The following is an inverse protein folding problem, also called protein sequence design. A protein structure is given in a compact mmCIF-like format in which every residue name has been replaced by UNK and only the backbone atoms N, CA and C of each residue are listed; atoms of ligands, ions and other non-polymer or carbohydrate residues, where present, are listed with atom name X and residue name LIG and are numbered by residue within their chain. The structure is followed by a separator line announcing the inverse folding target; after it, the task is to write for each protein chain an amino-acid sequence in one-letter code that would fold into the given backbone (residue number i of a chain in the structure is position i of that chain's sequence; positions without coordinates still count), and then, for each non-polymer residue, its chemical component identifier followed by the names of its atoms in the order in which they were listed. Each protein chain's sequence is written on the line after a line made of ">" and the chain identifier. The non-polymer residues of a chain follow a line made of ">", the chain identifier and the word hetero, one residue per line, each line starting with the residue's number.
data_IF_002735543201
#
_entry.id   IF_002735543201
#
_cell.length_a   1.000
_cell.length_b   1.000
_cell.length_c   1.000
_cell.angle_alpha   90.00
_cell.angle_beta   90.00
_cell.angle_gamma   90.00
#
_symmetry.space_group_name_H-M   'P 1'
#
loop_
_entity.id
_entity.type
_entity.pdbx_description
1 polymer ?
#
# COMPACT_ATOMS: atom_id res chain seq x y z
N UNK A 1 -0.05 -16.64 -10.47
CA UNK A 1 1.05 -16.61 -10.01
C UNK A 1 2.28 -17.25 -9.78
N UNK A 2 3.80 -16.98 -10.08
CA UNK A 2 4.63 -17.62 -10.79
C UNK A 2 5.21 -17.70 -9.11
N UNK A 3 6.59 -18.87 -8.95
CA UNK A 3 7.12 -19.15 -7.94
C UNK A 3 7.93 -18.05 -7.24
N UNK A 4 8.79 -17.11 -8.47
CA UNK A 4 9.39 -15.96 -8.04
C UNK A 4 8.49 -14.82 -7.87
N UNK A 5 7.52 -14.55 -8.28
CA UNK A 5 6.42 -13.57 -8.08
C UNK A 5 5.83 -13.44 -6.66
N UNK A 6 5.73 -15.10 -5.84
CA UNK A 6 5.32 -15.52 -4.93
C UNK A 6 6.48 -15.39 -3.82
N UNK A 7 7.59 -15.87 -4.27
CA UNK A 7 8.89 -15.51 -3.36
C UNK A 7 9.41 -14.07 -2.75
N UNK A 8 9.23 -13.20 -4.15
CA UNK A 8 9.13 -11.56 -3.99
C UNK A 8 8.27 -10.86 -3.43
N UNK A 9 6.65 -11.70 -2.94
CA UNK A 9 6.07 -10.71 -2.41
C UNK A 9 6.32 -11.45 -0.58
N UNK A 10 6.48 -12.87 -0.65
CA UNK A 10 7.12 -13.14 1.21
C UNK A 10 8.07 -12.64 1.47
N UNK A 11 9.13 -12.12 0.69
CA UNK A 11 10.13 -11.28 1.23
C UNK A 11 9.64 -9.80 1.61
N UNK A 12 8.93 -8.62 0.62
CA UNK A 12 8.47 -8.01 1.04
C UNK A 12 7.44 -8.12 2.04
N UNK A 13 6.42 -9.04 2.75
CA UNK A 13 5.70 -9.12 3.74
C UNK A 13 6.89 -9.77 4.94
N UNK A 14 7.82 -9.74 4.78
CA UNK A 14 8.92 -10.35 5.93
C UNK A 14 9.03 -8.92 6.69
N UNK A 15 9.64 -8.12 5.56
CA UNK A 15 9.82 -6.49 5.50
C UNK A 15 9.13 -5.80 6.20
N UNK A 16 7.71 -5.93 5.96
CA UNK A 16 6.43 -4.98 6.32
C UNK A 16 6.19 -5.51 8.07
N UNK A 17 6.87 -6.98 8.38
CA UNK A 17 6.35 -7.68 9.82
C UNK A 17 7.38 -7.29 10.52
N UNK A 18 8.30 -6.39 10.53
CA UNK A 18 9.38 -6.09 11.19
C UNK A 18 8.98 -5.27 11.94
N UNK A 19 9.14 -4.94 13.24
CA UNK A 19 8.32 -3.84 14.46
C UNK A 19 9.13 -2.35 14.25
N UNK A 20 10.46 -2.67 13.53
CA UNK A 20 11.31 -1.19 13.33
C UNK A 20 10.69 -0.55 12.45
N UNK A 21 10.16 -1.74 11.38
CA UNK A 21 9.35 -1.00 10.02
C UNK A 21 8.28 -0.26 10.43
N UNK A 22 7.56 -1.19 10.77
CA UNK A 22 6.19 -0.51 11.34
C UNK A 22 5.64 0.52 12.23
N UNK A 23 7.24 0.59 13.26
CA UNK A 23 7.24 1.91 13.68
C UNK A 23 7.65 3.15 13.24
N UNK A 24 8.80 2.96 12.37
CA UNK A 24 8.75 4.02 11.02
C UNK A 24 7.31 5.09 10.62
N UNK A 25 6.64 3.61 10.05
CA UNK A 25 5.46 4.05 9.29
C UNK A 25 4.24 4.33 9.94
N UNK A 26 4.41 4.06 11.28
CA UNK A 26 2.89 4.80 12.37
C UNK A 26 2.63 6.36 11.85
N UNK A 27 4.10 6.84 12.10
CA UNK A 27 4.04 8.25 12.31
C UNK A 27 3.58 8.63 11.07
N UNK A 28 3.51 8.14 9.91
CA UNK A 28 2.68 8.55 8.39
C UNK A 28 1.50 8.49 8.53
N UNK A 29 1.03 7.01 8.94
CA UNK A 29 -0.15 7.07 8.74
C UNK A 29 -0.96 7.58 9.77
N UNK A 30 -0.32 8.57 11.05
CA UNK A 30 -1.05 9.21 11.54
C UNK A 30 -0.99 10.75 11.21
N UNK A 31 -0.33 11.25 10.69
CA UNK A 31 -0.57 12.27 9.75
C UNK A 31 -1.55 12.39 8.96
N UNK A 32 -1.28 11.18 7.88
CA UNK A 32 -2.41 11.11 6.54
C UNK A 32 -3.96 11.08 6.94
N UNK A 33 -3.83 10.17 8.56
CA UNK A 33 -5.48 10.02 8.99
C UNK A 33 -5.53 11.72 9.48
N UNK A 34 -4.74 12.63 9.68
CA UNK A 34 -5.11 13.72 10.69
C UNK A 34 -5.32 14.66 9.20
N UNK A 35 -4.70 14.49 7.85
CA UNK A 35 -5.06 15.03 6.99
C UNK A 35 -6.43 14.61 6.22
N UNK A 36 -6.90 13.67 5.93
CA UNK A 36 -8.28 13.20 5.51
C UNK A 36 -9.21 13.60 6.84
N UNK A 37 -9.54 13.79 8.07
CA UNK A 37 -9.70 14.15 8.65
C UNK A 37 -10.07 15.64 8.33
N UNK A 38 -9.16 16.62 8.31
CA UNK A 38 -9.34 17.80 7.71
C UNK A 38 -10.33 17.85 6.17
N UNK A 39 -10.20 17.31 5.12
CA UNK A 39 -10.58 16.91 4.13
C UNK A 39 -12.09 16.21 4.00
N UNK A 40 -12.93 16.98 4.49
CA UNK A 40 -14.72 16.09 4.30
C UNK A 40 -14.74 15.51 3.39
N UNK A 41 -14.88 16.21 2.23
CA UNK A 41 -15.37 15.76 1.15
C UNK A 41 -14.25 14.54 0.13
N UNK A 42 -13.12 14.32 0.71
CA UNK A 42 -12.17 13.40 0.19
C UNK A 42 -12.49 11.53 0.07
N UNK A 43 -12.45 11.12 0.06
CA UNK A 43 -12.47 9.69 -0.11
C UNK A 43 -11.40 9.12 0.72
N UNK A 44 -10.14 9.18 0.28
CA UNK A 44 -9.02 9.52 0.52
C UNK A 44 -7.82 9.67 0.83
N UNK A 45 -7.24 10.20 1.53
CA UNK A 45 -5.48 10.64 1.50
C UNK A 45 -4.58 9.63 1.17
N UNK A 46 -3.07 10.45 0.95
CA UNK A 46 -1.66 9.37 0.77
C UNK A 46 -0.41 10.20 0.88
N UNK A 47 0.50 9.77 1.38
CA UNK A 47 1.72 10.65 1.67
C UNK A 47 2.86 8.99 0.65
N UNK A 48 3.84 9.62 0.44
CA UNK A 48 4.28 8.67 0.20
C UNK A 48 6.03 8.84 1.17
N UNK A 49 6.65 7.23 1.29
CA UNK A 49 7.29 6.65 1.78
C UNK A 49 8.28 6.40 1.62
N UNK A 50 9.42 6.91 2.28
CA UNK A 50 11.13 6.96 2.31
C UNK A 50 11.73 5.50 1.84
N UNK A 51 11.86 4.98 1.03
CA UNK A 51 12.22 3.77 1.03
C UNK A 51 13.88 2.90 1.66
N UNK A 52 13.97 4.36 2.25
CA UNK A 52 15.19 4.40 3.62
C UNK A 52 14.41 3.36 4.28
N UNK A 53 12.89 3.82 4.91
CA UNK A 53 12.42 3.26 6.17
C UNK A 53 12.30 1.79 6.11
N UNK A 54 12.85 1.20 4.89
CA UNK A 54 12.33 -0.30 4.92
C UNK A 54 14.41 -0.84 4.65
N UNK A 55 15.03 -0.39 5.24
CA UNK A 55 16.52 -0.34 5.78
C UNK A 55 17.34 -1.06 4.58
N UNK A 56 16.63 -0.94 3.40
CA UNK A 56 17.48 -1.72 1.86
C UNK A 56 17.27 -2.87 1.83
N UNK A 57 16.45 -3.69 2.55
CA UNK A 57 16.15 -5.04 2.43
C UNK A 57 14.30 -5.53 1.00
N UNK A 58 14.29 -4.07 0.52
CA UNK A 58 13.22 -4.47 -0.30
C UNK A 58 14.17 -5.01 -1.57
N UNK A 59 13.49 -6.09 -2.57
CA UNK A 59 13.76 -6.24 -4.03
C UNK A 59 13.93 -5.24 -4.78
N UNK A 60 15.24 -4.94 -5.34
CA UNK A 60 15.42 -3.95 -6.08
C UNK A 60 14.44 -3.06 -7.45
N UNK A 61 13.70 -4.17 -7.42
CA UNK A 61 12.67 -3.37 -8.80
C UNK A 61 11.47 -2.91 -7.96
N UNK A 62 11.76 -2.53 -6.58
CA UNK A 62 10.51 -2.18 -5.64
C UNK A 62 11.12 -0.38 -6.02
N UNK A 63 10.68 0.55 -6.90
CA UNK A 63 11.00 1.96 -6.60
C UNK A 63 10.08 3.53 -6.58
N UNK A 64 9.45 2.80 -5.80
CA UNK A 64 8.66 3.50 -4.62
C UNK A 64 7.16 2.64 -3.46
N UNK A 65 6.99 3.53 -2.74
CA UNK A 65 5.98 2.99 -1.52
C UNK A 65 5.23 4.14 -1.05
N UNK A 66 4.02 3.72 -0.46
CA UNK A 66 3.21 4.69 -0.37
C UNK A 66 2.53 4.39 0.65
N UNK A 67 1.94 5.30 1.88
CA UNK A 67 0.75 5.07 2.42
C UNK A 67 -0.61 5.48 1.50
N UNK A 68 -1.79 5.00 1.92
CA UNK A 68 -3.09 5.53 1.46
C UNK A 68 -3.87 4.76 2.63
N UNK A 69 -4.79 6.24 3.29
CA UNK A 69 -5.50 5.85 3.83
C UNK A 69 -6.83 6.30 3.16
N UNK A 70 -8.09 5.60 3.05
CA UNK A 70 -8.97 5.44 2.79
C UNK A 70 -10.60 5.58 4.08
N UNK A 71 -11.47 6.29 3.49
CA UNK A 71 -12.54 6.17 4.90
C UNK A 71 -13.39 4.81 4.70
N UNK A 72 -13.94 4.24 5.57
CA UNK A 72 -14.54 3.01 6.25
C UNK A 72 -16.03 3.32 4.54
N UNK A 73 -16.01 2.26 4.08
CA UNK A 73 -17.48 2.21 2.63
C UNK A 73 -16.72 2.77 1.56
N UNK A 74 -15.68 3.62 1.48
CA UNK A 74 -15.02 4.63 0.21
C UNK A 74 -15.02 2.92 -1.31
N UNK A 75 -15.81 3.73 -1.95
CA UNK A 75 -15.51 2.71 -3.24
C UNK A 75 -14.02 4.02 -4.36
N UNK A 76 -12.85 3.18 -4.42
CA UNK A 76 -12.18 4.25 -5.25
C UNK A 76 -12.24 3.78 -6.66
N UNK A 77 -13.09 3.22 -7.00
CA UNK A 77 -13.43 2.42 -8.47
C UNK A 77 -12.26 1.47 -8.99
N UNK A 78 -12.10 1.73 -10.41
CA UNK A 78 -11.09 0.52 -11.08
C UNK A 78 -9.89 1.50 -11.48
N UNK A 79 -8.84 1.48 -11.08
CA UNK A 79 -7.27 1.93 -11.52
C UNK A 79 -6.81 1.15 -12.54
N UNK A 80 -5.73 1.80 -13.54
CA UNK A 80 -4.73 1.01 -14.50
C UNK A 80 -3.25 1.17 -14.20
N UNK A 81 -2.66 0.49 -14.14
CA UNK A 81 -0.80 1.18 -14.25
C UNK A 81 -0.21 -0.01 -15.33
N UNK A 82 -0.43 0.42 -16.13
CA UNK A 82 0.47 0.69 -17.09
C UNK A 82 2.26 -0.12 -17.26
N UNK A 83 2.46 1.01 -16.36
CA UNK A 83 4.04 1.19 -17.08
C UNK A 83 3.96 0.55 -15.30
N UNK A 84 3.18 0.23 -14.22
CA UNK A 84 4.14 -0.54 -12.91
C UNK A 84 3.47 -1.41 -12.65
N UNK A 85 3.99 -2.59 -11.70
CA UNK A 85 3.57 -3.53 -10.72
C UNK A 85 3.63 -2.94 -9.78
N UNK A 86 1.72 -2.84 -9.00
CA UNK A 86 1.72 -2.15 -8.04
C UNK A 86 1.37 -3.55 -6.89
N UNK A 87 1.85 -3.53 -5.93
CA UNK A 87 1.20 -4.27 -4.40
C UNK A 87 0.92 -3.91 -3.77
N UNK A 88 -0.31 -4.22 -2.49
CA UNK A 88 -0.99 -3.53 -1.91
C UNK A 88 -0.96 -4.69 -0.51
N UNK A 89 -0.47 -4.28 0.36
CA UNK A 89 -1.13 -5.20 1.58
C UNK A 89 -1.83 -3.69 2.88
N UNK A 90 -2.90 -4.44 3.49
CA UNK A 90 -3.14 -3.45 4.69
C UNK A 90 -2.09 -3.53 6.09
N UNK A 91 -2.11 -2.49 6.28
CA UNK A 91 -1.12 -2.06 7.44
C UNK A 91 -2.51 -1.88 8.33
N UNK A 92 -3.45 -1.54 8.57
CA UNK A 92 -4.69 -1.62 9.82
C UNK A 92 -5.59 -1.11 8.80
N UNK A 93 -6.77 -1.92 9.18
CA UNK A 93 -7.90 -1.84 8.76
C UNK A 93 -8.08 -3.42 7.84
N UNK A 94 -8.96 -3.06 7.25
CA UNK A 94 -9.57 -4.33 5.98
C UNK A 94 -10.10 -4.02 5.07
N UNK A 95 -10.16 -4.19 3.99
CA UNK A 95 -10.67 -3.91 2.66
C UNK A 95 -10.57 -5.07 1.73
N UNK A 96 -12.13 -4.54 0.67
CA UNK A 96 -11.49 -5.58 -0.60
C UNK A 96 -11.10 -4.98 -1.19
N UNK A 97 -10.06 -5.86 -2.10
CA UNK A 97 -9.00 -5.55 -3.45
C UNK A 97 -9.42 -6.20 -4.63
N UNK A 98 -10.21 -6.07 -5.41
CA UNK A 98 -10.50 -7.05 -6.80
C UNK A 98 -9.36 -6.76 -7.72
N UNK A 99 -8.67 -7.00 -8.37
CA UNK A 99 -7.75 -7.38 -9.85
C UNK A 99 -8.48 -8.16 -10.62
N UNK A 100 -8.47 -7.45 -12.09
CA UNK A 100 -9.14 -7.98 -13.25
C UNK A 100 -8.70 -7.36 -14.32
N UNK A 101 -9.39 -8.07 -15.40
CA UNK A 101 -9.35 -6.94 -17.01
C UNK A 101 -11.30 -6.08 -16.52
N UNK A 102 -11.57 -5.38 -17.22
CA UNK A 102 -12.61 -4.66 -17.42
C UNK A 102 -13.66 -5.98 -17.35
N UNK A 103 -14.91 -6.15 -16.38
CA UNK A 103 -15.76 -6.91 -16.66
C UNK A 103 -15.63 -7.93 -15.96
N UNK A 104 -14.49 -8.63 -15.17
CA UNK A 104 -13.77 -10.13 -14.77
C UNK A 104 -12.87 -9.85 -13.48
N UNK A 105 -13.69 -8.68 -12.76
CA UNK A 105 -12.71 -8.52 -11.66
C UNK A 105 -12.82 -9.83 -10.79
N UNK A 106 -11.79 -10.04 -10.00
CA UNK A 106 -11.62 -11.40 -8.92
C UNK A 106 -11.33 -10.92 -7.97
#
# INVERSE_FOLDING_TARGET
>A
MTQEERSRLESIDAVLRSENVGEQIRPIVVRVRAELTRKKEALMTWEPIPLTVFGGVLPLEVRSAWVFVLRAGADTGAERHPNSHQRMLSFDGRGDLQTGEQGNWQ
#
